data_IF_922543688544
#
_entry.id   IF_922543688544
#
_cell.length_a   1.000
_cell.length_b   1.000
_cell.length_c   1.000
_cell.angle_alpha   90.00
_cell.angle_beta   90.00
_cell.angle_gamma   90.00
#
_symmetry.space_group_name_H-M   'P 1'
#
loop_
_entity.id
_entity.type
_entity.pdbx_description
1 polymer ?
#
# COMPACT_ATOMS: atom_id res chain seq x y z
N UNK A 1 -21.83 17.66 1.81
CA UNK A 1 -21.34 16.71 0.55
C UNK A 1 -22.56 16.19 0.08
N UNK A 2 -23.41 16.18 -1.02
CA UNK A 2 -24.06 16.11 -1.65
C UNK A 2 -23.83 14.11 -1.94
N UNK A 3 -24.37 13.03 -1.41
CA UNK A 3 -24.19 11.77 -1.71
C UNK A 3 -24.77 11.46 -3.36
N UNK A 4 -23.90 11.07 -3.74
CA UNK A 4 -24.65 10.38 -5.32
C UNK A 4 -24.36 8.99 -5.40
N UNK A 5 -25.30 8.02 -5.70
CA UNK A 5 -25.23 6.89 -6.09
C UNK A 5 -25.23 6.31 -7.56
N UNK A 6 -23.78 5.37 -7.64
CA UNK A 6 -23.57 4.91 -9.08
C UNK A 6 -24.16 3.29 -8.90
N UNK A 7 -24.84 3.14 -9.77
CA UNK A 7 -25.36 1.64 -9.95
C UNK A 7 -24.47 1.02 -10.75
N UNK A 8 -24.23 -0.30 -10.68
CA UNK A 8 -23.82 -1.47 -11.72
C UNK A 8 -24.76 -2.84 -11.25
N UNK A 9 -24.62 -3.48 -12.23
CA UNK A 9 -25.02 -4.93 -12.55
C UNK A 9 -23.97 -5.78 -12.49
N UNK A 10 -23.51 -6.69 -11.12
CA UNK A 10 -22.69 -7.74 -10.85
C UNK A 10 -23.41 -9.06 -11.31
N UNK A 11 -22.75 -9.96 -11.41
CA UNK A 11 -23.39 -11.59 -11.12
C UNK A 11 -22.93 -11.40 -9.93
N UNK A 12 -24.01 -12.56 -9.43
CA UNK A 12 -24.02 -13.32 -8.22
C UNK A 12 -22.77 -13.56 -7.61
N UNK A 13 -21.97 -14.06 -8.44
CA UNK A 13 -20.71 -14.55 -7.96
C UNK A 13 -19.63 -13.97 -7.29
N UNK A 14 -19.34 -13.06 -8.01
CA UNK A 14 -18.79 -11.69 -8.15
C UNK A 14 -19.00 -10.52 -6.73
N UNK A 15 -20.29 -10.48 -6.68
CA UNK A 15 -21.31 -9.89 -5.78
C UNK A 15 -21.02 -10.91 -4.31
N UNK A 16 -21.17 -11.86 -4.48
CA UNK A 16 -21.03 -12.93 -3.23
C UNK A 16 -19.20 -12.68 -3.07
N UNK A 17 -18.49 -12.87 -3.78
CA UNK A 17 -17.30 -11.93 -3.31
C UNK A 17 -17.05 -11.01 -2.49
N UNK A 18 -17.71 -9.77 -3.19
CA UNK A 18 -17.20 -8.48 -2.89
C UNK A 18 -17.96 -8.85 -1.10
N UNK A 19 -19.21 -9.07 -0.94
CA UNK A 19 -19.56 -9.56 0.29
C UNK A 19 -18.60 -9.79 1.25
N UNK A 20 -17.96 -11.01 0.88
CA UNK A 20 -17.15 -11.42 1.66
C UNK A 20 -16.09 -11.03 2.06
N UNK A 21 -15.29 -10.18 1.08
CA UNK A 21 -14.18 -9.38 1.36
C UNK A 21 -14.82 -8.54 2.31
N UNK A 22 -15.72 -7.65 2.39
CA UNK A 22 -15.78 -6.37 3.01
C UNK A 22 -16.39 -6.55 4.04
N UNK A 23 -16.73 -8.25 4.66
CA UNK A 23 -17.21 -8.43 5.98
C UNK A 23 -15.82 -8.91 6.73
N UNK A 24 -14.78 -9.41 5.71
CA UNK A 24 -13.50 -9.68 6.15
C UNK A 24 -12.55 -8.44 6.83
N UNK A 25 -12.53 -7.75 5.95
CA UNK A 25 -12.59 -5.96 6.16
C UNK A 25 -12.90 -5.30 7.03
N UNK A 26 -14.51 -5.71 7.82
CA UNK A 26 -14.44 -5.27 8.62
C UNK A 26 -15.67 -3.98 8.03
N UNK A 27 -15.68 -3.88 7.18
CA UNK A 27 -16.38 -2.26 5.94
C UNK A 27 -17.55 -2.94 5.31
N UNK A 28 -18.06 -1.69 5.37
CA UNK A 28 -19.64 -1.89 4.32
C UNK A 28 -19.34 -2.14 2.84
N UNK A 29 -20.30 -3.14 2.43
CA UNK A 29 -20.04 -3.17 0.83
C UNK A 29 -19.83 -1.95 -0.07
N UNK A 30 -20.68 -0.91 0.49
CA UNK A 30 -20.67 0.29 -0.19
C UNK A 30 -19.31 1.01 0.18
N UNK A 31 -18.61 1.12 1.07
CA UNK A 31 -17.52 1.87 1.28
C UNK A 31 -16.36 0.97 0.96
N UNK A 32 -16.31 -0.23 0.76
CA UNK A 32 -15.36 -1.33 -0.15
C UNK A 32 -15.34 -1.25 -1.51
N UNK A 33 -16.47 -0.83 -2.03
CA UNK A 33 -16.56 -0.61 -3.53
C UNK A 33 -16.17 0.76 -3.81
N UNK A 34 -16.29 1.93 -2.77
CA UNK A 34 -16.36 3.18 -3.19
C UNK A 34 -14.96 3.39 -3.25
N UNK A 35 -13.85 2.95 -2.37
CA UNK A 35 -12.51 2.92 -1.87
C UNK A 35 -12.05 1.85 -3.53
N UNK A 36 -12.42 1.01 -3.94
CA UNK A 36 -12.34 -0.08 -5.08
C UNK A 36 -12.26 1.33 -5.93
N UNK A 37 -12.90 1.79 -6.53
CA UNK A 37 -13.34 2.40 -7.75
C UNK A 37 -12.78 3.91 -7.81
N UNK A 38 -12.33 4.60 -6.09
CA UNK A 38 -11.38 5.34 -6.12
C UNK A 38 -10.37 4.68 -6.74
N UNK A 39 -9.25 4.05 -6.05
CA UNK A 39 -8.15 3.33 -6.63
C UNK A 39 -7.87 3.12 -7.67
N UNK A 40 -8.68 2.61 -8.12
CA UNK A 40 -8.75 2.19 -9.86
C UNK A 40 -8.64 2.85 -10.59
N UNK A 41 -9.75 4.20 -10.42
CA UNK A 41 -10.02 5.57 -10.88
C UNK A 41 -8.36 5.87 -11.27
N UNK A 42 -7.28 6.23 -10.11
CA UNK A 42 -7.10 7.02 -9.62
C UNK A 42 -5.12 6.39 -10.80
N UNK A 43 -5.36 4.90 -11.27
CA UNK A 43 -4.51 4.13 -11.71
C UNK A 43 -4.25 5.05 -13.29
N UNK A 44 -3.50 4.80 -14.03
CA UNK A 44 -3.34 5.28 -15.62
C UNK A 44 -3.76 4.51 -16.41
N UNK A 45 -4.88 4.88 -17.41
CA UNK A 45 -5.29 3.64 -18.12
C UNK A 45 -4.58 2.21 -18.94
N UNK A 46 -3.72 3.21 -19.08
CA UNK A 46 -2.62 1.51 -19.79
C UNK A 46 -2.49 0.54 -18.75
N UNK A 47 -2.36 1.18 -17.81
CA UNK A 47 -2.36 0.00 -16.21
C UNK A 47 -3.50 -0.76 -16.15
N UNK A 48 -4.67 -0.12 -15.97
CA UNK A 48 -6.05 -0.60 -15.87
C UNK A 48 -6.12 -1.38 -17.09
N UNK A 49 -5.63 -1.12 -18.28
CA UNK A 49 -6.20 -2.16 -19.15
C UNK A 49 -5.47 -3.22 -19.32
N UNK A 50 -4.01 -3.47 -19.14
CA UNK A 50 -3.37 -4.37 -18.62
C UNK A 50 -3.89 -5.33 -17.46
N UNK A 51 -4.60 -4.82 -15.98
CA UNK A 51 -4.87 -5.71 -15.14
C UNK A 51 -5.91 -6.50 -15.56
N UNK A 52 -7.02 -5.64 -16.19
CA UNK A 52 -8.35 -6.24 -16.73
C UNK A 52 -7.88 -7.20 -17.79
N UNK A 53 -6.59 -7.52 -18.48
CA UNK A 53 -6.53 -8.21 -19.48
C UNK A 53 -5.70 -9.57 -18.70
N UNK A 54 -4.90 -9.34 -17.77
CA UNK A 54 -4.13 -10.13 -16.96
C UNK A 54 -5.31 -11.20 -15.73
N UNK A 55 -6.42 -10.56 -15.88
CA UNK A 55 -7.31 -10.70 -14.90
C UNK A 55 -8.17 -11.67 -15.73
N UNK A 56 -8.21 -11.47 -17.06
CA UNK A 56 -8.82 -12.66 -18.17
C UNK A 56 -8.00 -13.53 -18.39
N UNK A 57 -6.92 -13.56 -18.55
CA UNK A 57 -5.90 -14.45 -19.30
C UNK A 57 -5.56 -15.74 -18.52
N UNK A 58 -5.31 -15.54 -17.48
CA UNK A 58 -5.02 -16.56 -16.58
C UNK A 58 -4.57 -16.22 -15.00
N UNK A 59 -5.06 -16.74 -14.39
CA UNK A 59 -5.43 -16.43 -13.01
C UNK A 59 -4.04 -16.16 -12.31
N UNK A 60 -3.39 -17.08 -12.57
CA UNK A 60 -1.46 -17.05 -12.07
C UNK A 60 -0.78 -15.76 -12.45
N UNK A 61 -1.17 -15.52 -13.43
CA UNK A 61 -0.07 -14.33 -14.43
C UNK A 61 -0.68 -13.01 -13.22
N UNK A 62 -2.02 -12.77 -12.94
CA UNK A 62 -2.69 -11.97 -12.74
C UNK A 62 -1.74 -11.76 -10.58
N UNK A 63 -2.06 -12.72 -10.05
CA UNK A 63 -1.19 -13.45 -8.72
C UNK A 63 0.07 -12.63 -8.82
N UNK A 64 1.03 -13.16 -9.66
CA UNK A 64 2.35 -12.73 -9.75
C UNK A 64 2.60 -11.32 -9.58
N UNK A 65 1.61 -10.68 -10.87
CA UNK A 65 1.58 -9.61 -10.97
C UNK A 65 1.19 -8.31 -9.63
N UNK A 66 0.25 -8.91 -8.75
CA UNK A 66 -0.37 -8.82 -7.54
C UNK A 66 0.93 -8.70 -6.53
N UNK A 67 1.58 -9.82 -6.49
CA UNK A 67 2.95 -10.19 -5.59
C UNK A 67 3.81 -8.94 -5.73
N UNK A 68 3.93 -8.72 -6.88
CA UNK A 68 5.24 -7.62 -7.26
C UNK A 68 4.46 -6.22 -7.36
N UNK A 69 3.74 -5.76 -7.25
CA UNK A 69 2.64 -4.73 -6.83
C UNK A 69 2.99 -4.52 -5.50
N UNK A 70 2.42 -5.65 -4.21
CA UNK A 70 2.68 -5.58 -3.71
C UNK A 70 4.30 -5.23 -2.99
N UNK A 71 5.18 -6.03 -3.06
CA UNK A 71 6.55 -5.76 -2.91
C UNK A 71 6.94 -4.67 -3.31
N UNK A 72 6.81 -3.37 -4.66
CA UNK A 72 6.90 -2.49 -4.93
C UNK A 72 6.41 -1.59 -3.61
N UNK A 73 4.74 -1.48 -3.43
CA UNK A 73 4.26 -0.60 -3.03
C UNK A 73 4.84 -0.65 -1.32
N UNK A 74 5.41 -1.97 -0.58
CA UNK A 74 6.24 -2.21 0.38
C UNK A 74 7.38 -1.03 0.79
N UNK A 75 8.27 -1.58 -0.37
CA UNK A 75 9.27 -0.73 -0.38
C UNK A 75 9.19 0.75 -0.43
N UNK A 76 8.17 1.30 -1.27
CA UNK A 76 7.47 2.75 -1.06
C UNK A 76 7.35 3.15 0.31
N UNK A 77 6.79 2.61 1.15
CA UNK A 77 6.06 2.74 2.06
C UNK A 77 7.00 2.97 3.35
N UNK A 78 8.34 1.96 2.96
CA UNK A 78 9.42 1.67 3.86
C UNK A 78 10.52 3.01 3.79
N UNK A 79 10.61 3.37 2.21
CA UNK A 79 11.10 4.77 1.85
C UNK A 79 10.70 6.02 2.16
N UNK A 80 9.28 6.24 2.36
CA UNK A 80 8.49 7.14 2.92
C UNK A 80 8.58 7.17 4.16
N UNK A 81 8.75 6.05 4.99
CA UNK A 81 8.86 6.15 6.47
C UNK A 81 10.53 6.67 7.01
N UNK A 82 11.25 6.01 6.45
CA UNK A 82 12.81 6.05 6.40
C UNK A 82 13.00 7.92 6.55
N UNK A 83 12.00 8.36 5.00
CA UNK A 83 12.46 9.88 5.18
C UNK A 83 11.96 10.81 6.12
N UNK A 84 10.60 10.23 6.38
CA UNK A 84 9.97 11.13 7.48
C UNK A 84 10.81 10.69 9.19
N UNK A 85 11.43 9.85 9.39
CA UNK A 85 12.54 9.26 10.48
C UNK A 85 13.59 10.46 10.47
N UNK A 86 14.19 10.44 9.38
CA UNK A 86 15.11 11.04 8.96
C UNK A 86 14.60 12.79 8.99
N UNK A 87 13.71 13.57 8.64
CA UNK A 87 12.88 14.54 8.77
C UNK A 87 13.29 14.85 9.88
N UNK A 88 12.67 13.98 10.89
CA UNK A 88 12.59 14.27 12.69
C UNK A 88 13.26 14.11 13.23
N UNK A 89 14.17 14.12 12.67
CA UNK A 89 16.39 14.38 13.24
C UNK A 89 16.00 12.81 14.72
N UNK A 90 15.52 11.89 14.21
CA UNK A 90 15.31 10.52 14.93
C UNK A 90 16.53 9.33 14.37
N UNK A 91 17.50 10.31 13.29
CA UNK A 91 18.82 9.29 12.81
C UNK A 91 19.41 10.85 13.26
N UNK A 92 20.39 10.63 14.44
CA UNK A 92 21.39 11.92 14.75
C UNK A 92 22.15 11.66 13.08
N UNK A 93 22.30 13.09 12.67
CA UNK A 93 22.88 12.88 11.68
C UNK A 93 24.37 12.43 11.66
N UNK A 94 24.53 11.18 11.03
CA UNK A 94 25.95 10.87 11.23
C UNK A 94 27.28 11.64 10.47
N UNK A 95 27.64 12.24 11.06
CA UNK A 95 28.51 13.87 10.97
C UNK A 95 29.61 12.91 9.98
N UNK A 96 29.57 13.66 8.83
CA UNK A 96 30.51 13.01 7.43
C UNK A 96 31.94 12.52 8.75
N UNK A 97 32.33 13.06 9.40
CA UNK A 97 33.39 13.15 11.05
C UNK A 97 33.48 12.54 11.45
N UNK A 98 32.40 11.50 11.83
CA UNK A 98 31.93 10.64 13.00
C UNK A 98 33.05 9.51 12.55
N UNK A 99 34.00 9.19 13.82
CA UNK A 99 34.75 8.49 14.23
C UNK A 99 33.84 6.96 14.29
N UNK A 100 34.06 5.49 14.05
CA UNK A 100 33.63 4.60 14.41
C UNK A 100 33.62 4.12 15.47
N UNK A 101 34.13 5.27 16.36
CA UNK A 101 34.00 4.95 17.97
C UNK A 101 32.81 5.68 18.52
N UNK A 102 32.23 7.06 18.06
CA UNK A 102 31.75 8.12 18.03
C UNK A 102 30.06 6.92 17.44
N UNK A 103 30.17 6.71 16.32
CA UNK A 103 29.52 5.95 16.15
C UNK A 103 28.78 4.41 16.81
N UNK A 104 29.37 4.17 17.62
CA UNK A 104 29.28 2.97 18.89
C UNK A 104 28.70 3.40 20.14
N UNK A 105 29.06 4.28 20.40
CA UNK A 105 28.57 5.32 21.68
C UNK A 105 27.40 5.87 21.59
N UNK A 106 27.28 6.64 20.28
CA UNK A 106 25.34 6.86 20.06
C UNK A 106 24.58 5.99 19.94
N UNK A 107 25.45 4.80 19.41
CA UNK A 107 24.05 3.38 18.73
C UNK A 107 24.03 2.63 20.55
N UNK A 108 24.87 2.80 21.38
CA UNK A 108 24.81 2.64 23.01
C UNK A 108 24.01 3.41 23.38
N UNK A 109 24.27 4.67 23.68
CA UNK A 109 22.77 5.62 23.93
C UNK A 109 21.45 5.32 23.67
N UNK A 110 21.08 5.16 22.33
CA UNK A 110 20.25 4.79 21.59
C UNK A 110 19.62 3.53 22.28
N UNK A 111 20.49 2.22 22.41
CA UNK A 111 19.93 1.37 23.62
C UNK A 111 19.13 1.31 24.58
N UNK A 112 19.97 2.47 25.42
CA UNK A 112 20.15 2.44 27.11
C UNK A 112 18.60 3.73 27.39
N UNK A 113 18.42 4.10 26.05
CA UNK A 113 17.04 5.34 26.51
C UNK A 113 17.52 6.01 27.66
N UNK A 114 16.58 6.95 27.90
CA UNK A 114 16.49 8.12 28.61
C UNK A 114 16.44 7.73 29.89
#
# INVERSE_FOLDING_TARGET
MVAVSLSASLDERDAQKIRALAARERRSVSGFISNAVLVFADLPKDLRDTLIELRGEESRHFEDAAREMLAAVARRKFDVAAQRLAAEGKFPALREDATEQDMLDEASALIRGP
#
